data_IF_400826755186
#
_entry.id   IF_400826755186
#
_cell.length_a   1.000
_cell.length_b   1.000
_cell.length_c   1.000
_cell.angle_alpha   90.00
_cell.angle_beta   90.00
_cell.angle_gamma   90.00
#
_symmetry.space_group_name_H-M   'P 1'
#
loop_
_entity.id
_entity.type
_entity.pdbx_description
1 polymer ?
2 polymer ?
3 non-polymer ?
4 water ?
#
# COMPACT_ATOMS: atom_id res chain seq x y z
N UNK A 13 -22.54 -13.30 -14.92
CA UNK A 13 -23.60 -12.87 -13.97
C UNK A 13 -23.14 -11.73 -13.07
N UNK A 14 -23.92 -10.66 -13.08
CA UNK A 14 -23.63 -9.49 -12.28
C UNK A 14 -23.80 -9.77 -10.81
N UNK A 15 -24.75 -10.63 -10.45
CA UNK A 15 -24.97 -10.97 -9.06
C UNK A 15 -23.69 -11.54 -8.47
N UNK A 16 -23.10 -12.51 -9.17
CA UNK A 16 -21.87 -13.13 -8.69
C UNK A 16 -20.72 -12.13 -8.60
N UNK A 17 -20.74 -11.12 -9.48
CA UNK A 17 -19.68 -10.11 -9.44
C UNK A 17 -19.81 -9.25 -8.18
N UNK A 18 -21.05 -9.01 -7.74
CA UNK A 18 -21.26 -8.23 -6.52
C UNK A 18 -20.89 -9.10 -5.31
N UNK A 19 -21.19 -10.39 -5.39
CA UNK A 19 -20.84 -11.29 -4.28
C UNK A 19 -19.33 -11.31 -4.15
N UNK A 20 -18.62 -11.31 -5.27
CA UNK A 20 -17.16 -11.30 -5.27
C UNK A 20 -16.63 -10.01 -4.65
N UNK A 21 -17.19 -8.88 -5.06
CA UNK A 21 -16.76 -7.59 -4.52
C UNK A 21 -16.95 -7.57 -3.03
N UNK A 22 -18.07 -8.12 -2.55
CA UNK A 22 -18.33 -8.13 -1.12
C UNK A 22 -17.36 -9.06 -0.39
N UNK A 23 -17.03 -10.18 -1.01
CA UNK A 23 -16.10 -11.13 -0.42
C UNK A 23 -14.76 -10.43 -0.24
N UNK A 24 -14.30 -9.75 -1.29
CA UNK A 24 -13.03 -9.04 -1.25
C UNK A 24 -13.05 -7.96 -0.17
N UNK A 25 -14.17 -7.24 -0.08
CA UNK A 25 -14.27 -6.19 0.93
C UNK A 25 -14.19 -6.77 2.33
N UNK A 26 -14.94 -7.84 2.57
CA UNK A 26 -14.91 -8.46 3.89
C UNK A 26 -13.49 -8.93 4.22
N UNK A 27 -12.80 -9.54 3.26
CA UNK A 27 -11.44 -10.01 3.48
C UNK A 27 -10.53 -8.82 3.77
N UNK A 28 -10.77 -7.73 3.05
CA UNK A 28 -9.99 -6.50 3.19
C UNK A 28 -10.12 -5.97 4.62
N UNK A 29 -11.34 -6.00 5.14
CA UNK A 29 -11.61 -5.54 6.49
C UNK A 29 -10.89 -6.42 7.50
N UNK A 30 -10.78 -7.72 7.19
CA UNK A 30 -10.10 -8.65 8.08
C UNK A 30 -8.58 -8.53 8.03
N UNK A 31 -8.04 -8.12 6.89
CA UNK A 31 -6.59 -8.03 6.71
C UNK A 31 -5.93 -6.69 7.07
N UNK A 32 -6.66 -5.60 6.88
CA UNK A 32 -6.14 -4.27 7.16
C UNK A 32 -6.84 -3.56 8.32
N UNK A 33 -6.20 -3.52 9.50
CA UNK A 33 -6.70 -2.89 10.72
C UNK A 33 -7.31 -1.50 10.55
N UNK A 34 -6.56 -0.59 9.94
CA UNK A 34 -7.04 0.77 9.73
C UNK A 34 -7.49 1.00 8.29
N UNK A 35 -8.81 1.05 8.10
CA UNK A 35 -9.42 1.25 6.79
C UNK A 35 -9.45 2.74 6.45
N UNK A 36 -9.77 3.04 5.20
CA UNK A 36 -9.83 4.43 4.76
C UNK A 36 -10.97 5.14 5.47
N UNK A 37 -12.07 4.42 5.69
CA UNK A 37 -13.22 4.99 6.36
C UNK A 37 -12.81 5.46 7.75
N UNK A 38 -12.20 4.57 8.52
CA UNK A 38 -11.74 4.90 9.87
C UNK A 38 -10.64 5.95 9.85
N UNK A 39 -9.77 5.87 8.85
CA UNK A 39 -8.68 6.83 8.72
C UNK A 39 -9.23 8.24 8.51
N UNK A 40 -10.20 8.37 7.61
CA UNK A 40 -10.74 9.69 7.35
C UNK A 40 -11.65 10.17 8.49
N UNK A 41 -12.20 9.24 9.26
CA UNK A 41 -13.05 9.62 10.39
C UNK A 41 -12.16 10.29 11.44
N UNK A 42 -10.88 9.92 11.44
CA UNK A 42 -9.91 10.47 12.38
C UNK A 42 -9.30 11.75 11.80
N UNK A 43 -8.92 11.69 10.53
CA UNK A 43 -8.31 12.80 9.82
C UNK A 43 -9.20 14.05 9.81
N UNK A 44 -10.51 13.83 9.71
CA UNK A 44 -11.46 14.94 9.68
C UNK A 44 -11.93 15.30 11.09
N UNK A 45 -11.58 14.48 12.06
CA UNK A 45 -11.95 14.74 13.44
C UNK A 45 -13.39 14.43 13.79
N UNK A 46 -13.93 13.36 13.22
CA UNK A 46 -15.31 12.98 13.50
C UNK A 46 -15.39 11.85 14.52
N UNK A 47 -14.24 11.46 15.07
CA UNK A 47 -14.21 10.37 16.05
C UNK A 47 -14.19 10.92 17.49
N UNK A 48 -14.59 10.09 18.44
CA UNK A 48 -14.62 10.49 19.84
C UNK A 48 -13.38 10.01 20.60
N UNK A 49 -12.78 8.91 20.15
CA UNK A 49 -11.59 8.40 20.83
C UNK A 49 -10.40 9.35 20.65
N UNK A 50 -9.44 9.26 21.55
CA UNK A 50 -8.25 10.11 21.53
C UNK A 50 -7.72 10.39 20.12
N UNK A 51 -7.69 11.67 19.76
CA UNK A 51 -7.18 12.06 18.46
C UNK A 51 -5.70 11.69 18.46
N UNK A 52 -5.06 11.62 17.29
CA UNK A 52 -3.64 11.27 17.21
C UNK A 52 -2.72 12.36 17.76
N UNK A 53 -1.52 11.96 18.16
CA UNK A 53 -0.52 12.88 18.67
C UNK A 53 0.16 13.46 17.44
N UNK A 54 0.19 14.78 17.33
CA UNK A 54 0.78 15.44 16.17
C UNK A 54 2.28 15.67 16.28
N UNK A 55 3.02 15.19 15.27
CA UNK A 55 4.47 15.34 15.22
C UNK A 55 4.81 16.22 14.03
N UNK A 56 5.30 17.42 14.31
CA UNK A 56 5.62 18.39 13.28
C UNK A 56 7.07 18.90 13.33
N UNK A 57 7.84 18.41 14.30
CA UNK A 57 9.23 18.83 14.42
C UNK A 57 10.02 17.89 15.32
N UNK A 58 11.32 18.13 15.40
CA UNK A 58 12.22 17.32 16.20
C UNK A 58 11.73 17.18 17.65
N UNK A 59 11.34 18.30 18.23
CA UNK A 59 10.86 18.32 19.61
C UNK A 59 9.62 17.45 19.80
N UNK A 60 8.61 17.66 18.96
CA UNK A 60 7.38 16.89 19.07
C UNK A 60 7.61 15.40 18.87
N UNK A 61 8.54 15.05 17.98
CA UNK A 61 8.85 13.65 17.73
C UNK A 61 9.31 13.00 19.03
N UNK A 62 10.21 13.67 19.72
CA UNK A 62 10.73 13.17 20.98
C UNK A 62 9.61 12.92 21.99
N UNK A 63 8.72 13.90 22.13
CA UNK A 63 7.61 13.81 23.07
C UNK A 63 6.64 12.67 22.76
N UNK A 64 6.38 12.43 21.49
CA UNK A 64 5.44 11.39 21.11
C UNK A 64 5.96 9.98 20.95
N UNK A 65 7.20 9.74 21.36
CA UNK A 65 7.80 8.42 21.22
C UNK A 65 6.93 7.29 21.75
N UNK A 66 6.36 7.48 22.94
CA UNK A 66 5.50 6.48 23.57
C UNK A 66 4.12 6.36 22.97
N UNK A 67 3.74 7.34 22.16
CA UNK A 67 2.42 7.33 21.55
C UNK A 67 2.41 6.81 20.11
N UNK A 68 3.58 6.42 19.62
CA UNK A 68 3.65 5.91 18.25
C UNK A 68 4.42 4.60 18.17
N UNK A 69 5.27 4.36 19.16
CA UNK A 69 6.08 3.14 19.17
C UNK A 69 5.80 2.27 20.40
N UNK A 70 5.37 1.03 20.14
CA UNK A 70 5.06 0.09 21.21
C UNK A 70 6.29 -0.75 21.59
N UNK A 81 22.67 12.83 10.99
CA UNK A 81 21.23 12.89 11.21
C UNK A 81 20.71 11.55 11.70
N UNK A 82 20.35 11.49 12.99
CA UNK A 82 19.83 10.26 13.57
C UNK A 82 18.31 10.23 13.41
N UNK A 83 17.70 11.41 13.35
CA UNK A 83 16.24 11.51 13.20
C UNK A 83 15.77 11.05 11.83
N UNK A 84 16.34 11.60 10.77
CA UNK A 84 15.94 11.22 9.41
C UNK A 84 16.09 9.71 9.24
N UNK A 85 17.14 9.15 9.83
CA UNK A 85 17.39 7.71 9.75
C UNK A 85 16.37 7.01 10.64
N UNK A 86 16.12 7.62 11.80
CA UNK A 86 15.16 7.08 12.76
C UNK A 86 13.78 6.99 12.11
N UNK A 87 13.41 8.04 11.38
CA UNK A 87 12.13 8.07 10.69
C UNK A 87 12.12 7.04 9.56
N UNK A 88 13.23 6.95 8.84
CA UNK A 88 13.33 5.99 7.74
C UNK A 88 13.13 4.59 8.29
N UNK A 89 13.75 4.31 9.43
CA UNK A 89 13.63 3.00 10.08
C UNK A 89 12.15 2.71 10.38
N UNK A 90 11.43 3.73 10.83
CA UNK A 90 10.03 3.57 11.15
C UNK A 90 9.26 3.16 9.91
N UNK A 91 9.53 3.84 8.79
CA UNK A 91 8.86 3.51 7.55
C UNK A 91 9.15 2.07 7.14
N UNK A 92 10.37 1.60 7.44
CA UNK A 92 10.75 0.23 7.11
C UNK A 92 9.95 -0.78 7.92
N UNK A 93 9.79 -0.53 9.22
CA UNK A 93 9.03 -1.43 10.06
C UNK A 93 7.56 -1.48 9.63
N UNK A 94 7.00 -0.33 9.29
CA UNK A 94 5.61 -0.28 8.87
C UNK A 94 5.43 -1.05 7.56
N UNK A 95 6.36 -0.87 6.63
CA UNK A 95 6.29 -1.57 5.35
C UNK A 95 6.34 -3.08 5.55
N UNK A 96 7.18 -3.53 6.48
CA UNK A 96 7.28 -4.96 6.75
C UNK A 96 5.93 -5.47 7.23
N UNK A 97 5.30 -4.71 8.12
CA UNK A 97 4.00 -5.10 8.64
C UNK A 97 2.99 -5.09 7.49
N UNK A 98 3.08 -4.07 6.64
CA UNK A 98 2.18 -3.92 5.51
C UNK A 98 2.32 -5.08 4.52
N UNK A 99 3.54 -5.55 4.30
CA UNK A 99 3.75 -6.66 3.37
C UNK A 99 2.99 -7.88 3.90
N UNK A 100 3.06 -8.11 5.20
CA UNK A 100 2.37 -9.26 5.78
C UNK A 100 0.86 -9.13 5.70
N UNK A 101 0.33 -7.92 5.89
CA UNK A 101 -1.12 -7.71 5.82
C UNK A 101 -1.61 -7.91 4.38
N UNK A 102 -0.83 -7.42 3.42
CA UNK A 102 -1.19 -7.55 2.02
C UNK A 102 -1.11 -9.01 1.61
N UNK A 103 -0.10 -9.72 2.11
CA UNK A 103 0.04 -11.12 1.81
C UNK A 103 -1.19 -11.89 2.28
N UNK A 104 -1.68 -11.59 3.48
CA UNK A 104 -2.88 -12.25 3.98
C UNK A 104 -4.07 -11.93 3.08
N UNK A 105 -4.15 -10.69 2.61
CA UNK A 105 -5.24 -10.29 1.73
C UNK A 105 -5.18 -11.05 0.41
N UNK A 106 -3.98 -11.11 -0.18
CA UNK A 106 -3.79 -11.81 -1.45
C UNK A 106 -4.29 -13.24 -1.37
N UNK A 107 -3.97 -13.91 -0.26
CA UNK A 107 -4.37 -15.30 -0.08
C UNK A 107 -5.89 -15.49 0.00
N UNK A 108 -6.62 -14.39 0.14
CA UNK A 108 -8.08 -14.45 0.21
C UNK A 108 -8.72 -14.22 -1.17
N UNK A 109 -7.91 -13.87 -2.16
CA UNK A 109 -8.45 -13.65 -3.50
C UNK A 109 -8.69 -15.02 -4.15
N UNK A 110 -9.94 -15.30 -4.53
CA UNK A 110 -10.30 -16.58 -5.16
C UNK A 110 -9.31 -16.99 -6.24
N UNK A 111 -8.74 -18.19 -6.09
CA UNK A 111 -7.80 -18.67 -7.08
C UNK A 111 -6.33 -18.42 -6.78
N UNK A 112 -6.02 -17.42 -5.97
CA UNK A 112 -4.63 -17.08 -5.66
C UNK A 112 -3.79 -18.20 -5.04
N UNK A 113 -4.29 -18.81 -3.97
CA UNK A 113 -3.51 -19.86 -3.31
C UNK A 113 -3.35 -21.13 -4.15
N UNK A 114 -4.16 -21.27 -5.20
CA UNK A 114 -4.03 -22.44 -6.05
C UNK A 114 -3.03 -22.21 -7.18
N UNK A 115 -2.51 -20.99 -7.30
CA UNK A 115 -1.52 -20.70 -8.32
C UNK A 115 -0.19 -21.34 -7.93
N UNK A 116 0.68 -21.54 -8.91
CA UNK A 116 2.02 -22.09 -8.68
C UNK A 116 2.60 -21.21 -7.57
N UNK A 117 3.17 -21.82 -6.54
CA UNK A 117 3.72 -21.06 -5.41
C UNK A 117 4.76 -20.01 -5.79
N UNK A 118 5.64 -20.34 -6.73
CA UNK A 118 6.65 -19.37 -7.14
C UNK A 118 6.00 -18.18 -7.84
N UNK A 119 4.88 -18.41 -8.53
CA UNK A 119 4.19 -17.30 -9.18
C UNK A 119 3.55 -16.41 -8.13
N UNK A 120 3.06 -17.01 -7.04
CA UNK A 120 2.47 -16.25 -5.95
C UNK A 120 3.53 -15.31 -5.40
N UNK A 121 4.73 -15.85 -5.22
CA UNK A 121 5.86 -15.05 -4.70
C UNK A 121 6.16 -13.91 -5.65
N UNK A 122 6.12 -14.20 -6.96
CA UNK A 122 6.41 -13.17 -7.96
C UNK A 122 5.34 -12.08 -7.96
N UNK A 123 4.08 -12.47 -7.85
CA UNK A 123 3.01 -11.47 -7.83
C UNK A 123 3.17 -10.54 -6.63
N UNK A 124 3.55 -11.11 -5.49
CA UNK A 124 3.73 -10.30 -4.28
C UNK A 124 4.97 -9.41 -4.41
N UNK A 125 6.05 -10.00 -4.89
CA UNK A 125 7.31 -9.29 -5.06
C UNK A 125 7.14 -8.00 -5.85
N UNK A 126 6.47 -8.08 -6.99
CA UNK A 126 6.26 -6.91 -7.84
C UNK A 126 5.01 -6.12 -7.51
N UNK A 127 4.15 -6.65 -6.67
CA UNK A 127 2.92 -5.94 -6.36
C UNK A 127 2.82 -5.22 -5.02
N UNK A 128 3.49 -5.74 -4.00
CA UNK A 128 3.40 -5.14 -2.67
C UNK A 128 3.64 -3.63 -2.60
N UNK A 129 4.71 -3.14 -3.19
CA UNK A 129 4.96 -1.72 -3.11
C UNK A 129 3.94 -0.85 -3.83
N UNK A 130 3.34 -1.36 -4.89
CA UNK A 130 2.32 -0.58 -5.59
C UNK A 130 1.10 -0.49 -4.68
N UNK A 131 0.85 -1.58 -3.95
CA UNK A 131 -0.28 -1.62 -3.04
C UNK A 131 0.00 -0.72 -1.85
N UNK A 132 1.23 -0.77 -1.35
CA UNK A 132 1.61 0.05 -0.21
C UNK A 132 1.34 1.52 -0.51
N UNK A 133 1.75 1.97 -1.70
CA UNK A 133 1.53 3.35 -2.12
C UNK A 133 0.05 3.69 -2.17
N UNK A 134 -0.71 2.77 -2.74
CA UNK A 134 -2.15 2.96 -2.88
C UNK A 134 -2.82 3.11 -1.52
N UNK A 135 -2.55 2.17 -0.63
CA UNK A 135 -3.15 2.19 0.69
C UNK A 135 -2.62 3.30 1.58
N UNK A 136 -1.39 3.73 1.31
CA UNK A 136 -0.79 4.80 2.09
C UNK A 136 -1.64 6.06 1.90
N UNK A 137 -2.13 6.26 0.67
CA UNK A 137 -2.96 7.42 0.37
C UNK A 137 -4.17 7.50 1.29
N UNK A 138 -4.73 6.35 1.64
CA UNK A 138 -5.89 6.33 2.52
C UNK A 138 -5.62 6.99 3.87
N UNK A 139 -4.36 6.96 4.31
CA UNK A 139 -3.98 7.54 5.60
C UNK A 139 -3.41 8.95 5.49
N UNK A 140 -3.42 9.51 4.28
CA UNK A 140 -2.85 10.84 4.07
C UNK A 140 -3.84 11.91 3.60
N UNK A 141 -3.51 13.15 3.93
CA UNK A 141 -4.26 14.31 3.47
C UNK A 141 -3.13 15.21 3.02
N UNK A 142 -3.43 16.42 2.58
CA UNK A 142 -2.39 17.33 2.11
C UNK A 142 -1.39 17.74 3.19
N UNK A 143 -1.81 17.70 4.45
CA UNK A 143 -0.97 18.12 5.56
C UNK A 143 -0.16 17.03 6.28
N UNK A 144 -0.46 15.76 6.08
CA UNK A 144 0.32 14.75 6.76
C UNK A 144 -0.17 13.32 6.65
N UNK A 145 0.46 12.43 7.41
CA UNK A 145 0.10 11.03 7.39
C UNK A 145 -0.17 10.45 8.78
N UNK A 146 -1.17 9.57 8.84
CA UNK A 146 -1.53 8.90 10.08
C UNK A 146 -0.59 7.71 10.26
N UNK A 147 -0.02 7.60 11.45
CA UNK A 147 0.89 6.50 11.75
C UNK A 147 0.43 5.82 13.03
N UNK A 148 1.02 4.66 13.31
CA UNK A 148 0.69 3.87 14.51
C UNK A 148 -0.80 3.61 14.61
N UNK A 149 -1.37 3.03 13.56
CA UNK A 149 -2.80 2.73 13.53
C UNK A 149 -3.65 3.93 13.94
N UNK A 150 -3.27 5.11 13.46
CA UNK A 150 -4.01 6.31 13.76
C UNK A 150 -3.75 6.94 15.12
N UNK A 151 -2.77 6.44 15.85
CA UNK A 151 -2.47 7.00 17.16
C UNK A 151 -1.53 8.20 17.03
N UNK A 152 -0.98 8.37 15.83
CA UNK A 152 -0.08 9.48 15.60
C UNK A 152 -0.31 10.12 14.24
N UNK A 153 0.15 11.37 14.10
CA UNK A 153 0.01 12.10 12.85
C UNK A 153 1.29 12.89 12.61
N UNK A 154 2.02 12.55 11.55
CA UNK A 154 3.26 13.23 11.23
C UNK A 154 3.00 14.16 10.04
N UNK A 155 3.37 15.42 10.19
CA UNK A 155 3.14 16.41 9.13
C UNK A 155 4.02 16.22 7.90
N UNK A 156 3.43 16.50 6.74
CA UNK A 156 4.12 16.38 5.46
C UNK A 156 5.34 17.28 5.38
N UNK A 157 5.19 18.51 5.87
CA UNK A 157 6.29 19.47 5.82
C UNK A 157 7.46 19.01 6.68
N UNK A 158 7.18 18.39 7.81
CA UNK A 158 8.23 17.89 8.69
C UNK A 158 9.00 16.78 7.99
N UNK A 159 8.27 15.88 7.34
CA UNK A 159 8.89 14.76 6.63
C UNK A 159 9.68 15.25 5.42
N UNK A 160 9.08 16.17 4.67
CA UNK A 160 9.71 16.73 3.48
C UNK A 160 10.98 17.49 3.81
N UNK A 161 11.06 18.02 5.03
CA UNK A 161 12.23 18.79 5.45
C UNK A 161 13.41 17.93 5.88
N UNK A 162 13.20 16.62 6.01
CA UNK A 162 14.27 15.73 6.42
C UNK A 162 15.44 15.87 5.44
N UNK A 163 16.64 15.98 5.97
CA UNK A 163 17.84 16.14 5.15
C UNK A 163 17.97 15.11 4.04
N UNK A 164 18.71 15.48 2.99
CA UNK A 164 18.91 14.62 1.84
C UNK A 164 19.50 13.25 2.18
N UNK A 165 19.05 12.20 1.48
CA UNK A 165 18.05 12.31 0.42
C UNK A 165 16.69 11.82 0.92
N UNK A 166 16.57 11.68 2.23
CA UNK A 166 15.34 11.20 2.87
C UNK A 166 14.10 12.03 2.56
N UNK A 167 14.26 13.35 2.58
CA UNK A 167 13.13 14.23 2.31
C UNK A 167 12.46 13.92 0.98
N UNK A 168 13.26 13.72 -0.06
CA UNK A 168 12.72 13.41 -1.38
C UNK A 168 12.25 11.96 -1.47
N UNK A 169 12.40 11.23 -0.36
CA UNK A 169 11.97 9.84 -0.30
C UNK A 169 10.54 9.77 0.23
N UNK A 170 10.17 10.78 1.02
CA UNK A 170 8.84 10.85 1.61
C UNK A 170 7.84 11.58 0.71
N UNK A 171 8.25 12.77 0.25
CA UNK A 171 7.42 13.63 -0.59
C UNK A 171 6.63 12.99 -1.74
N UNK A 172 7.29 12.14 -2.57
CA UNK A 172 6.56 11.53 -3.68
C UNK A 172 5.31 10.75 -3.25
N UNK A 173 5.35 10.14 -2.08
CA UNK A 173 4.20 9.39 -1.59
C UNK A 173 3.00 10.33 -1.39
N UNK A 174 3.28 11.52 -0.88
CA UNK A 174 2.23 12.52 -0.67
C UNK A 174 1.76 13.04 -2.03
N UNK A 175 2.70 13.23 -2.95
CA UNK A 175 2.37 13.71 -4.29
C UNK A 175 1.36 12.78 -4.93
N UNK A 176 1.62 11.48 -4.82
CA UNK A 176 0.71 10.49 -5.39
C UNK A 176 -0.64 10.49 -4.68
N UNK A 177 -0.61 10.45 -3.34
CA UNK A 177 -1.81 10.42 -2.53
C UNK A 177 -2.79 11.56 -2.84
N UNK A 178 -2.26 12.76 -3.00
CA UNK A 178 -3.11 13.91 -3.29
C UNK A 178 -3.88 13.70 -4.58
N UNK A 179 -3.21 13.23 -5.63
CA UNK A 179 -3.86 12.99 -6.90
C UNK A 179 -4.84 11.83 -6.79
N UNK A 180 -4.37 10.72 -6.21
CA UNK A 180 -5.19 9.53 -6.07
C UNK A 180 -6.44 9.75 -5.22
N UNK A 181 -6.32 10.47 -4.11
CA UNK A 181 -7.46 10.72 -3.24
C UNK A 181 -8.49 11.63 -3.90
N UNK A 182 -8.08 12.34 -4.94
CA UNK A 182 -9.01 13.22 -5.65
C UNK A 182 -10.07 12.36 -6.33
N UNK A 183 -9.77 11.06 -6.46
CA UNK A 183 -10.70 10.13 -7.09
C UNK A 183 -11.85 9.74 -6.15
N UNK A 184 -11.66 9.94 -4.85
CA UNK A 184 -12.70 9.64 -3.87
C UNK A 184 -13.14 8.18 -3.82
N UNK A 185 -12.20 7.24 -3.89
CA UNK A 185 -12.58 5.83 -3.83
C UNK A 185 -12.87 5.48 -2.37
N UNK A 186 -13.71 4.47 -2.14
CA UNK A 186 -13.97 4.05 -0.77
C UNK A 186 -13.31 2.68 -0.59
N UNK A 187 -13.39 2.12 0.62
CA UNK A 187 -12.78 0.82 0.91
C UNK A 187 -13.30 -0.27 -0.01
N UNK A 188 -14.58 -0.22 -0.38
CA UNK A 188 -15.15 -1.23 -1.26
C UNK A 188 -14.49 -1.13 -2.64
N UNK A 189 -14.28 0.08 -3.13
CA UNK A 189 -13.62 0.25 -4.43
C UNK A 189 -12.19 -0.26 -4.33
N UNK A 190 -11.48 0.19 -3.29
CA UNK A 190 -10.09 -0.20 -3.08
C UNK A 190 -9.84 -1.70 -2.98
N UNK A 191 -10.72 -2.43 -2.30
CA UNK A 191 -10.52 -3.87 -2.16
C UNK A 191 -10.36 -4.55 -3.54
N UNK A 192 -11.23 -4.17 -4.49
CA UNK A 192 -11.15 -4.78 -5.81
C UNK A 192 -9.95 -4.24 -6.59
N UNK A 193 -9.73 -2.93 -6.48
CA UNK A 193 -8.61 -2.28 -7.17
C UNK A 193 -7.29 -2.97 -6.78
N UNK A 194 -7.09 -3.20 -5.49
CA UNK A 194 -5.87 -3.86 -5.00
C UNK A 194 -5.76 -5.29 -5.52
N UNK A 195 -6.88 -6.01 -5.56
CA UNK A 195 -6.88 -7.38 -6.05
C UNK A 195 -6.45 -7.40 -7.53
N UNK A 196 -6.98 -6.47 -8.31
CA UNK A 196 -6.64 -6.40 -9.73
C UNK A 196 -5.13 -6.21 -9.91
N UNK A 197 -4.53 -5.32 -9.14
CA UNK A 197 -3.10 -5.06 -9.21
C UNK A 197 -2.27 -6.29 -8.85
N UNK A 198 -2.64 -6.99 -7.79
CA UNK A 198 -1.87 -8.15 -7.37
C UNK A 198 -1.90 -9.26 -8.43
N UNK A 199 -3.04 -9.43 -9.08
CA UNK A 199 -3.20 -10.46 -10.11
C UNK A 199 -2.81 -9.96 -11.51
N UNK A 200 -1.63 -9.36 -11.61
CA UNK A 200 -1.14 -8.85 -12.90
C UNK A 200 -0.34 -9.95 -13.62
N UNK A 201 -0.86 -10.42 -14.75
CA UNK A 201 -0.22 -11.48 -15.50
C UNK A 201 1.04 -11.12 -16.27
N UNK A 202 1.50 -9.87 -16.17
CA UNK A 202 2.70 -9.47 -16.91
C UNK A 202 3.91 -9.18 -16.03
N UNK A 203 3.87 -9.62 -14.77
CA UNK A 203 5.01 -9.42 -13.88
C UNK A 203 6.15 -10.25 -14.45
N UNK A 204 7.39 -9.78 -14.29
CA UNK A 204 8.57 -10.48 -14.80
C UNK A 204 8.78 -11.83 -14.13
N UNK A 205 9.02 -12.86 -14.95
CA UNK A 205 9.29 -14.18 -14.43
C UNK A 205 8.14 -15.10 -14.07
N UNK A 206 6.91 -14.72 -14.41
CA UNK A 206 5.75 -15.58 -14.11
C UNK A 206 5.84 -16.82 -14.98
N UNK A 207 5.44 -17.97 -14.42
CA UNK A 207 5.51 -19.24 -15.14
C UNK A 207 4.22 -19.62 -15.86
N UNK A 208 3.09 -19.40 -15.19
CA UNK A 208 1.79 -19.75 -15.75
C UNK A 208 0.94 -18.49 -15.81
N UNK A 209 1.02 -17.80 -16.94
CA UNK A 209 0.31 -16.55 -17.15
C UNK A 209 -1.21 -16.63 -17.26
N UNK A 210 -1.69 -17.56 -18.08
CA UNK A 210 -3.12 -17.70 -18.31
C UNK A 210 -4.02 -17.75 -17.07
N UNK A 211 -3.70 -18.62 -16.09
CA UNK A 211 -4.58 -18.64 -14.92
C UNK A 211 -4.66 -17.30 -14.19
N UNK A 212 -3.55 -16.56 -14.17
CA UNK A 212 -3.52 -15.25 -13.53
C UNK A 212 -4.34 -14.27 -14.34
N UNK A 213 -4.17 -14.28 -15.67
CA UNK A 213 -4.93 -13.39 -16.54
C UNK A 213 -6.43 -13.65 -16.44
N UNK A 214 -6.83 -14.91 -16.32
CA UNK A 214 -8.25 -15.23 -16.21
C UNK A 214 -8.83 -14.71 -14.89
N UNK A 215 -8.05 -14.80 -13.82
CA UNK A 215 -8.52 -14.29 -12.53
C UNK A 215 -8.63 -12.78 -12.60
N UNK A 216 -7.64 -12.13 -13.20
CA UNK A 216 -7.69 -10.68 -13.31
C UNK A 216 -8.85 -10.21 -14.18
N UNK A 217 -9.09 -10.88 -15.29
CA UNK A 217 -10.18 -10.49 -16.18
C UNK A 217 -11.49 -10.42 -15.41
N UNK A 218 -11.72 -11.43 -14.56
CA UNK A 218 -12.95 -11.46 -13.76
C UNK A 218 -12.93 -10.35 -12.70
N UNK A 219 -11.78 -10.11 -12.08
CA UNK A 219 -11.69 -9.05 -11.07
C UNK A 219 -11.94 -7.70 -11.73
N UNK A 220 -11.42 -7.52 -12.94
CA UNK A 220 -11.61 -6.26 -13.68
C UNK A 220 -13.10 -6.03 -13.97
N UNK A 221 -13.82 -7.10 -14.32
CA UNK A 221 -15.23 -6.97 -14.59
C UNK A 221 -15.94 -6.59 -13.28
N UNK A 222 -15.45 -7.15 -12.18
CA UNK A 222 -16.01 -6.87 -10.86
C UNK A 222 -15.74 -5.41 -10.50
N UNK A 223 -14.54 -4.92 -10.84
CA UNK A 223 -14.20 -3.54 -10.57
C UNK A 223 -15.03 -2.59 -11.41
N UNK A 224 -15.20 -2.91 -12.69
CA UNK A 224 -16.02 -2.06 -13.56
C UNK A 224 -17.45 -1.90 -13.03
N UNK A 225 -18.07 -3.01 -12.65
CA UNK A 225 -19.44 -2.95 -12.13
C UNK A 225 -19.49 -2.18 -10.81
N UNK A 226 -18.50 -2.41 -9.95
CA UNK A 226 -18.43 -1.72 -8.66
C UNK A 226 -18.39 -0.20 -8.89
N UNK A 227 -17.54 0.24 -9.81
CA UNK A 227 -17.40 1.66 -10.10
C UNK A 227 -18.64 2.26 -10.76
N UNK A 228 -19.29 1.49 -11.62
CA UNK A 228 -20.49 1.95 -12.30
C UNK A 228 -21.63 2.14 -11.30
N UNK A 229 -21.75 1.22 -10.36
CA UNK A 229 -22.80 1.29 -9.35
C UNK A 229 -22.51 2.25 -8.20
N UNK A 230 -21.26 2.26 -7.75
CA UNK A 230 -20.87 3.09 -6.63
C UNK A 230 -20.55 4.54 -6.99
N UNK A 231 -20.16 4.79 -8.24
CA UNK A 231 -19.84 6.14 -8.71
C UNK A 231 -20.55 6.42 -10.03
N UNK A 232 -21.89 6.37 -10.02
CA UNK A 232 -22.76 6.59 -11.17
C UNK A 232 -22.50 7.88 -11.97
N UNK A 233 -22.02 8.91 -11.29
CA UNK A 233 -21.78 10.19 -11.96
C UNK A 233 -20.34 10.42 -12.41
N UNK A 234 -19.53 9.38 -12.36
CA UNK A 234 -18.13 9.49 -12.77
C UNK A 234 -17.78 8.34 -13.70
N UNK A 235 -18.28 8.42 -14.93
CA UNK A 235 -18.04 7.37 -15.91
C UNK A 235 -16.58 7.10 -16.24
N UNK A 236 -15.73 8.10 -16.02
CA UNK A 236 -14.31 7.98 -16.34
C UNK A 236 -13.46 7.27 -15.29
N UNK A 237 -14.06 6.94 -14.15
CA UNK A 237 -13.30 6.32 -13.08
C UNK A 237 -12.57 5.02 -13.40
N UNK A 238 -13.25 4.08 -14.04
CA UNK A 238 -12.61 2.81 -14.36
C UNK A 238 -11.38 3.03 -15.24
N UNK A 239 -11.54 3.82 -16.29
CA UNK A 239 -10.42 4.07 -17.19
C UNK A 239 -9.26 4.74 -16.46
N UNK A 240 -9.58 5.64 -15.53
CA UNK A 240 -8.54 6.34 -14.79
C UNK A 240 -7.78 5.41 -13.84
N UNK A 241 -8.49 4.46 -13.23
CA UNK A 241 -7.83 3.52 -12.33
C UNK A 241 -6.90 2.60 -13.11
N UNK A 242 -7.28 2.24 -14.33
CA UNK A 242 -6.41 1.40 -15.13
C UNK A 242 -5.10 2.15 -15.40
N UNK A 243 -5.21 3.46 -15.66
CA UNK A 243 -4.02 4.25 -15.91
C UNK A 243 -3.21 4.41 -14.63
N UNK A 244 -3.90 4.48 -13.50
CA UNK A 244 -3.23 4.62 -12.20
C UNK A 244 -2.38 3.38 -11.93
N UNK A 245 -2.85 2.22 -12.39
CA UNK A 245 -2.12 0.97 -12.21
C UNK A 245 -0.81 1.06 -12.99
N UNK A 246 -0.87 1.67 -14.17
CA UNK A 246 0.32 1.80 -14.98
C UNK A 246 1.25 2.80 -14.32
N UNK A 247 0.69 3.90 -13.81
CA UNK A 247 1.50 4.93 -13.14
C UNK A 247 2.21 4.39 -11.90
N UNK A 248 1.55 3.49 -11.18
CA UNK A 248 2.13 2.92 -9.97
C UNK A 248 3.44 2.20 -10.26
N UNK A 249 3.56 1.58 -11.42
CA UNK A 249 4.79 0.88 -11.77
C UNK A 249 5.94 1.87 -11.89
N UNK A 250 5.68 2.99 -12.56
CA UNK A 250 6.69 4.02 -12.73
C UNK A 250 7.01 4.62 -11.37
N UNK A 251 5.98 4.78 -10.55
CA UNK A 251 6.16 5.33 -9.22
C UNK A 251 7.03 4.40 -8.38
N UNK A 252 6.81 3.10 -8.51
CA UNK A 252 7.59 2.14 -7.74
C UNK A 252 9.04 2.07 -8.20
N UNK A 253 9.28 2.17 -9.50
CA UNK A 253 10.66 2.12 -10.00
C UNK A 253 11.47 3.26 -9.38
N UNK A 254 10.90 4.46 -9.38
CA UNK A 254 11.56 5.63 -8.82
C UNK A 254 11.82 5.43 -7.33
N UNK A 255 10.92 4.72 -6.66
CA UNK A 255 11.05 4.45 -5.24
C UNK A 255 12.24 3.53 -5.00
N UNK A 256 12.28 2.45 -5.77
CA UNK A 256 13.35 1.46 -5.66
C UNK A 256 14.72 2.08 -5.91
N UNK A 257 14.78 3.04 -6.83
CA UNK A 257 16.03 3.70 -7.15
C UNK A 257 16.48 4.57 -5.99
N UNK A 258 15.62 5.51 -5.59
CA UNK A 258 15.93 6.41 -4.50
C UNK A 258 16.29 5.66 -3.22
N UNK A 259 15.83 4.42 -3.13
CA UNK A 259 16.11 3.61 -1.95
C UNK A 259 17.46 2.94 -2.08
N UNK A 260 17.78 2.46 -3.28
CA UNK A 260 19.06 1.81 -3.51
C UNK A 260 20.20 2.82 -3.49
N UNK A 261 19.88 4.10 -3.33
CA UNK A 261 20.90 5.14 -3.27
C UNK A 261 21.10 5.54 -1.80
N UNK A 262 20.14 5.17 -0.96
CA UNK A 262 20.22 5.47 0.46
C UNK A 262 21.13 4.46 1.15
N UNK A 263 20.83 3.18 0.98
CA UNK A 263 21.64 2.12 1.58
C UNK A 263 22.91 2.03 0.74
N UNK A 264 23.09 3.03 -0.12
CA UNK A 264 24.26 3.09 -0.99
C UNK A 264 25.07 4.34 -0.64
N UNK A 265 24.44 5.28 0.05
CA UNK A 265 25.11 6.51 0.43
C UNK A 265 24.90 6.85 1.91
N UNK A 266 24.60 5.83 2.70
CA UNK A 266 24.38 5.99 4.15
C UNK A 266 24.97 4.78 4.86
N UNK A 267 26.19 4.91 5.35
CA UNK A 267 26.89 3.83 6.06
C UNK A 267 26.00 3.19 7.12
N UNK A 268 25.42 4.02 7.98
CA UNK A 268 24.56 3.55 9.05
C UNK A 268 23.15 3.32 8.50
N UNK A 269 23.00 2.31 7.65
CA UNK A 269 21.71 2.00 7.06
C UNK A 269 21.50 0.52 6.84
N UNK A 270 20.81 -0.12 7.78
CA UNK A 270 20.51 -1.54 7.69
C UNK A 270 19.13 -1.70 7.07
N UNK A 271 18.97 -2.71 6.22
CA UNK A 271 17.69 -2.95 5.57
C UNK A 271 17.08 -4.27 6.03
N UNK A 272 15.81 -4.23 6.42
CA UNK A 272 15.11 -5.41 6.90
C UNK A 272 15.20 -6.53 5.85
N UNK A 273 15.49 -7.76 6.30
CA UNK A 273 15.61 -8.93 5.43
C UNK A 273 14.48 -9.09 4.40
N UNK A 274 13.24 -8.95 4.86
CA UNK A 274 12.08 -9.09 3.99
C UNK A 274 12.12 -8.06 2.87
N UNK A 275 12.49 -6.82 3.20
CA UNK A 275 12.58 -5.77 2.21
C UNK A 275 13.73 -6.02 1.24
N UNK A 276 14.84 -6.55 1.74
CA UNK A 276 15.99 -6.84 0.90
C UNK A 276 15.62 -7.92 -0.12
N UNK A 277 14.80 -8.87 0.32
CA UNK A 277 14.36 -9.96 -0.54
C UNK A 277 13.51 -9.42 -1.68
N UNK A 278 12.54 -8.58 -1.34
CA UNK A 278 11.65 -7.99 -2.33
C UNK A 278 12.38 -7.12 -3.36
N UNK A 279 13.31 -6.30 -2.89
CA UNK A 279 14.07 -5.41 -3.77
C UNK A 279 15.14 -6.13 -4.59
N UNK A 280 15.74 -7.17 -4.01
CA UNK A 280 16.79 -7.93 -4.68
C UNK A 280 16.32 -8.54 -6.00
N UNK A 281 17.07 -8.27 -7.07
CA UNK A 281 16.74 -8.78 -8.39
C UNK A 281 15.43 -8.19 -8.92
N UNK A 282 15.04 -7.06 -8.36
CA UNK A 282 13.83 -6.37 -8.79
C UNK A 282 14.30 -5.41 -9.88
N UNK A 283 14.85 -5.98 -10.95
CA UNK A 283 15.39 -5.21 -12.08
C UNK A 283 14.57 -3.98 -12.48
N UNK B 2 13.65 -15.82 -2.26
CA UNK B 2 12.33 -15.35 -1.75
C UNK B 2 11.70 -16.35 -0.79
N UNK B 3 12.53 -16.93 0.07
CA UNK B 3 12.05 -17.90 1.01
C UNK B 3 11.17 -17.26 2.09
N UNK B 4 11.40 -15.98 2.38
CA UNK B 4 10.58 -15.30 3.39
C UNK B 4 9.16 -15.10 2.85
N UNK B 5 9.04 -14.59 1.63
CA UNK B 5 7.72 -14.39 1.03
C UNK B 5 7.05 -15.77 0.95
N UNK B 6 7.87 -16.77 0.63
CA UNK B 6 7.45 -18.16 0.53
C UNK B 6 6.79 -18.59 1.84
N UNK B 7 7.50 -18.35 2.94
CA UNK B 7 7.02 -18.74 4.27
C UNK B 7 5.72 -18.07 4.69
N UNK B 8 5.59 -16.79 4.37
CA UNK B 8 4.39 -16.03 4.69
C UNK B 8 3.20 -16.57 3.88
N UNK B 9 3.47 -16.96 2.64
CA UNK B 9 2.42 -17.47 1.77
C UNK B 9 1.89 -18.82 2.20
N UNK B 10 2.72 -19.58 2.91
CA UNK B 10 2.30 -20.90 3.33
C UNK B 10 1.79 -21.08 4.74
N UNK B 11 2.01 -20.09 5.60
CA UNK B 11 1.55 -20.17 6.98
C UNK B 11 0.09 -19.73 7.11
N UNK B 12 -0.34 -19.55 8.36
CA UNK B 12 -1.70 -19.12 8.61
C UNK B 12 -2.69 -20.19 8.18
X LIG C 1 8.24 2.51 14.33
X LIG C 1 7.40 1.39 13.87
X LIG C 1 6.25 1.67 12.99
X LIG C 1 6.02 3.04 12.50
X LIG C 1 6.60 4.23 13.26
X LIG C 1 8.01 3.88 13.80
X LIG C 1 5.33 3.60 11.48
X LIG C 1 5.84 4.85 11.18
X LIG C 1 6.66 5.32 12.22
X LIG C 1 5.66 5.61 10.04
X LIG C 1 6.29 6.86 9.92
X LIG C 1 7.09 7.32 10.95
X LIG C 1 7.28 6.56 12.10
X LIG C 1 8.91 4.70 13.87
X LIG C 1 9.31 2.27 15.33
X LIG C 1 9.07 1.23 16.43
X LIG C 1 10.35 2.91 15.27
X LIG C 1 7.67 0.12 14.24
X LIG C 1 5.69 4.62 14.42
X LIG C 1 8.08 7.05 13.11
X LIG C 1 4.80 5.10 8.95
X LIG C 1 3.80 4.42 9.16
X LIG C 1 5.20 5.43 7.72
X LIG C 1 4.43 4.99 6.57
X LIG C 1 5.23 5.15 5.31
X LIG C 1 5.84 4.03 4.70
X LIG C 1 6.61 4.17 3.52
X LIG C 1 6.78 5.43 2.95
X LIG C 1 6.21 6.55 3.52
X LIG C 1 5.41 6.40 4.75
X LIG C 1 6.39 7.79 2.95
X LIG C 1 5.80 8.92 3.55
X LIG C 1 5.04 8.78 4.72
X LIG C 1 4.84 7.52 5.32
X LIG C 1 6.09 7.62 8.77
X LIG C 1 7.23 8.43 8.55
X LIG C 1 5.68 2.65 5.27
X LIG C 1 7.52 5.49 1.84
X LIG C 1 4.45 1.94 4.69
#
# INVERSE_FOLDING_TARGET
MRGSHHHHHHGPESADLRALAKHLYDSYIKSFPLTKAKARAILTGKTTDKSPFVIYDMNSLMMGEDKIKFKHITPLQEQSKEVAIRIFQGCQFRSVEAVQEITEYAKSIPGFVNLDLNDQVTLLKYGVHEIIYTMLASLMNKDGVLISEGQGFMTREFLKSLRKPFGDFMEPKFEFAVKFNALELDDSDLAIFIAVIILSGDRPGLLNVKPIEDIQDNLLQALELQLKLNHPESSQLFAKLLQKMTDLRQIVTEHVQLLQVIKKTETDMSLHPLLQEIYKDLY
RHKILHRLLQEGSPS
FCM C1 C2 C3 C4 C5 C6 O7 C8 C9 C10 C11 C12 C13 O14 C15 C16 O17 O18 C19 O20 C21 O22 N23 C24 C25 C26 C27 C28 C29 C30 C31 C32 C33 C34 O35 C36 C37 F38 C39
#
